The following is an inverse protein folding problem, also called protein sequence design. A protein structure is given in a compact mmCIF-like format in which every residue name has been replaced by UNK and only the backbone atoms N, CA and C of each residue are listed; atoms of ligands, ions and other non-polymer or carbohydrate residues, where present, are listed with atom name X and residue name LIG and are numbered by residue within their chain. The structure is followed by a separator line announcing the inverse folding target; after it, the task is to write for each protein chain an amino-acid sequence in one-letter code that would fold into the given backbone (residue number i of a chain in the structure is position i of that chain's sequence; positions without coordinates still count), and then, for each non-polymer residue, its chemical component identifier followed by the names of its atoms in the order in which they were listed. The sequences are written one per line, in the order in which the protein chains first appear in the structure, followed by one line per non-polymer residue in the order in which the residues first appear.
data_IF_152904610062
#
_entry.id   IF_152904610062
#
_cell.length_a   1.000
_cell.length_b   1.000
_cell.length_c   1.000
_cell.angle_alpha   90.00
_cell.angle_beta   90.00
_cell.angle_gamma   90.00
#
_symmetry.space_group_name_H-M   'P 1'
#
loop_
_entity.id
_entity.type
_entity.pdbx_description
1 polymer ?
#
# COMPACT_ATOMS: atom_id res chain seq x y z
N UNK A 1 -53.55 12.32 -29.63
CA UNK A 1 -54.21 11.57 -28.50
C UNK A 1 -53.13 11.67 -27.54
N UNK A 2 -53.45 13.03 -26.14
CA UNK A 2 -52.74 13.17 -24.93
C UNK A 2 -53.40 12.20 -23.84
N UNK A 3 -52.55 11.55 -23.80
CA UNK A 3 -52.75 10.45 -21.99
C UNK A 3 -51.99 11.16 -20.79
N UNK A 4 -53.08 11.97 -20.41
CA UNK A 4 -52.43 12.48 -18.46
C UNK A 4 -52.43 11.04 -17.79
N UNK A 5 -51.52 10.63 -17.24
CA UNK A 5 -51.75 9.96 -15.78
C UNK A 5 -51.35 11.00 -14.78
N UNK A 6 -52.20 10.86 -13.77
CA UNK A 6 -52.34 11.16 -12.50
C UNK A 6 -52.04 10.32 -11.42
N UNK A 7 -50.54 10.74 -11.04
CA UNK A 7 -50.12 9.93 -10.13
C UNK A 7 -50.29 10.63 -8.92
N UNK A 8 -51.36 9.97 -8.11
CA UNK A 8 -51.29 10.43 -6.29
C UNK A 8 -50.82 10.04 -5.83
N UNK A 9 -49.90 10.95 -5.13
CA UNK A 9 -48.77 10.80 -4.18
C UNK A 9 -49.63 10.05 -2.49
N UNK A 10 -49.60 9.30 -2.16
CA UNK A 10 -50.42 8.80 -0.85
C UNK A 10 -49.02 9.38 0.10
N UNK A 11 -48.55 10.23 1.06
CA UNK A 11 -48.37 10.73 1.83
C UNK A 11 -48.57 9.82 2.88
N UNK A 12 -48.29 9.26 3.24
CA UNK A 12 -48.28 8.40 4.71
C UNK A 12 -47.37 8.98 6.33
N UNK A 13 -48.14 9.67 6.94
CA UNK A 13 -47.25 10.29 8.06
C UNK A 13 -47.50 9.14 9.33
N UNK A 14 -46.28 9.18 9.80
CA UNK A 14 -45.65 8.96 10.76
C UNK A 14 -46.50 8.00 12.19
N UNK A 15 -45.73 7.02 12.30
CA UNK A 15 -45.85 6.76 13.78
C UNK A 15 -44.30 6.40 14.98
N UNK A 16 -44.13 7.37 16.01
CA UNK A 16 -43.00 7.61 16.38
C UNK A 16 -42.49 6.34 16.70
N UNK A 17 -41.54 6.08 16.29
CA UNK A 17 -39.76 5.43 17.47
C UNK A 17 -39.74 5.56 18.34
N UNK A 18 -40.60 5.42 19.50
CA UNK A 18 -39.57 5.86 21.01
C UNK A 18 -38.30 5.55 21.09
N UNK A 19 -37.33 6.17 21.54
CA UNK A 19 -35.94 5.94 21.60
C UNK A 19 -35.99 5.45 22.58
N UNK A 20 -35.98 3.74 22.98
CA UNK A 20 -35.39 3.36 23.68
C UNK A 20 -33.78 3.29 24.02
N UNK A 21 -33.42 4.23 25.07
CA UNK A 21 -31.84 4.37 25.41
C UNK A 21 -31.24 3.43 26.25
N UNK A 22 -31.21 2.40 25.24
CA UNK A 22 -31.15 1.12 25.64
C UNK A 22 -29.65 1.74 25.87
N UNK A 23 -29.37 1.56 26.97
CA UNK A 23 -27.91 1.35 27.75
C UNK A 23 -27.14 0.50 27.27
N UNK A 24 -26.55 -0.01 26.28
CA UNK A 24 -25.85 -1.01 25.68
C UNK A 24 -24.60 -0.85 26.99
N UNK A 25 -24.60 -2.22 27.49
CA UNK A 25 -23.42 -2.26 28.31
C UNK A 25 -22.21 -1.30 27.28
N UNK A 26 -21.45 -0.92 27.86
CA UNK A 26 -20.22 -0.59 27.57
C UNK A 26 -19.36 -1.82 27.40
N UNK A 27 -19.28 -2.01 25.78
CA UNK A 27 -18.32 -3.19 25.41
C UNK A 27 -17.34 -2.19 24.84
N UNK A 28 -16.66 -2.34 25.99
CA UNK A 28 -15.38 -2.23 25.87
C UNK A 28 -14.75 -3.63 25.22
N UNK A 29 -14.92 -3.51 23.77
CA UNK A 29 -14.23 -4.42 22.75
C UNK A 29 -12.56 -4.16 23.97
N UNK A 30 -11.85 -4.97 24.01
CA UNK A 30 -10.43 -4.75 24.76
C UNK A 30 -9.75 -4.06 23.51
N UNK A 31 -8.96 -3.39 23.67
CA UNK A 31 -8.24 -2.46 23.10
C UNK A 31 -7.24 -3.51 22.81
N UNK A 32 -7.54 -4.33 21.66
CA UNK A 32 -6.64 -5.31 21.63
C UNK A 32 -5.62 -4.58 20.97
N UNK A 33 -4.64 -3.85 21.57
CA UNK A 33 -3.25 -3.46 21.12
C UNK A 33 -3.35 -3.06 19.13
N UNK A 34 -3.93 -2.30 18.83
CA UNK A 34 -3.80 -2.07 17.41
C UNK A 34 -2.80 -1.88 16.49
N UNK A 35 -1.73 -2.85 16.80
CA UNK A 35 -0.14 -2.48 16.20
C UNK A 35 -0.62 -2.31 14.80
N UNK A 36 -1.21 -3.49 14.48
CA UNK A 36 -1.90 -2.74 12.88
C UNK A 36 -2.25 -1.46 12.39
N UNK A 37 -1.39 -0.65 11.42
CA UNK A 37 -1.43 0.68 10.89
C UNK A 37 -1.59 0.06 9.50
N UNK A 38 -2.13 1.22 8.80
CA UNK A 38 -2.07 1.53 7.37
C UNK A 38 -0.06 1.49 6.88
N UNK A 39 0.44 1.13 6.00
CA UNK A 39 1.47 1.50 5.44
C UNK A 39 1.88 3.19 5.47
N UNK A 40 3.00 3.20 6.04
CA UNK A 40 3.31 5.32 5.91
C UNK A 40 4.46 5.19 4.25
N UNK A 41 4.87 6.30 4.13
CA UNK A 41 5.56 6.78 2.94
C UNK A 41 7.07 5.91 2.92
N UNK A 42 7.29 5.53 4.16
CA UNK A 42 8.93 4.72 4.17
C UNK A 42 8.44 3.32 4.00
N UNK A 43 7.37 2.80 4.21
CA UNK A 43 7.05 1.14 3.84
C UNK A 43 7.07 0.91 2.47
N UNK A 44 6.52 2.01 1.66
CA UNK A 44 5.49 2.16 0.39
C UNK A 44 7.42 2.46 -0.33
N UNK A 45 7.85 3.12 0.06
CA UNK A 45 9.55 2.87 -0.30
C UNK A 45 10.03 1.78 -0.29
N UNK A 46 10.11 1.36 1.17
CA UNK A 46 10.68 -0.11 1.04
C UNK A 46 10.68 -1.23 0.37
N UNK A 47 9.60 -1.07 -0.08
CA UNK A 47 8.90 -2.66 -0.65
C UNK A 47 9.43 -2.00 -1.86
N UNK A 48 9.07 -1.00 -2.93
CA UNK A 48 9.65 -0.59 -4.32
C UNK A 48 11.27 -0.84 -4.22
N UNK A 49 11.79 -0.18 -3.34
CA UNK A 49 13.22 -0.37 -3.50
C UNK A 49 14.17 -2.12 -3.62
N UNK A 50 13.27 -2.47 -2.19
CA UNK A 50 13.40 -3.60 -2.51
C UNK A 50 13.27 -4.67 -3.07
N UNK A 51 12.08 -4.60 -4.27
CA UNK A 51 11.40 -5.29 -5.35
C UNK A 51 12.44 -4.79 -6.32
N UNK A 52 12.71 -3.98 -6.71
CA UNK A 52 12.91 -3.36 -7.59
C UNK A 52 14.43 -3.48 -8.18
N UNK A 53 15.20 -3.81 -6.79
CA UNK A 53 16.86 -3.29 -6.90
C UNK A 53 17.31 -5.08 -6.12
N UNK A 54 16.42 -5.91 -6.31
CA UNK A 54 16.91 -7.33 -5.13
C UNK A 54 17.18 -7.34 -4.02
N UNK A 55 16.87 -6.22 -3.55
CA UNK A 55 17.55 -5.98 -1.70
C UNK A 55 16.77 -6.39 -0.95
N UNK A 56 16.81 -7.31 -0.46
CA UNK A 56 15.92 -8.14 0.77
C UNK A 56 16.10 -7.23 2.04
N UNK A 57 16.71 -6.80 2.63
CA UNK A 57 17.35 -5.75 3.20
C UNK A 57 16.43 -4.58 3.80
N UNK A 58 15.49 -3.98 2.69
CA UNK A 58 14.60 -3.23 2.86
C UNK A 58 13.50 -3.55 3.11
N UNK A 59 13.19 -4.90 2.54
CA UNK A 59 11.95 -5.78 3.32
C UNK A 59 12.04 -5.25 4.79
N UNK A 60 12.89 -5.62 5.74
CA UNK A 60 13.07 -5.97 6.74
C UNK A 60 13.05 -4.36 7.68
N UNK A 61 12.88 -3.56 6.86
CA UNK A 61 12.68 -2.44 7.61
C UNK A 61 11.27 -1.97 7.71
N UNK A 62 10.14 -2.40 6.38
CA UNK A 62 9.25 -2.16 6.35
C UNK A 62 8.31 -2.41 8.11
N UNK A 63 7.26 -2.38 8.27
CA UNK A 63 6.72 -2.21 10.10
C UNK A 63 6.00 -4.02 9.58
N UNK A 64 6.32 -4.49 10.50
CA UNK A 64 6.13 -5.94 10.67
C UNK A 64 4.41 -5.33 10.80
N UNK A 65 3.58 -4.46 10.86
CA UNK A 65 2.15 -4.32 11.23
C UNK A 65 1.68 -3.43 10.22
N UNK A 66 2.39 -3.34 9.06
CA UNK A 66 1.83 -2.61 8.19
C UNK A 66 0.97 -3.16 7.08
N UNK A 67 -0.18 -3.31 7.15
CA UNK A 67 -1.40 -3.96 6.21
C UNK A 67 -1.91 -3.35 5.49
N UNK A 68 -1.75 -3.87 4.02
CA UNK A 68 -2.50 -3.33 3.13
C UNK A 68 -3.88 -4.05 3.15
N UNK A 69 -5.52 -3.74 2.39
CA UNK A 69 -6.46 -4.84 2.66
C UNK A 69 -6.76 -4.25 0.77
N UNK A 70 -7.58 -5.10 0.12
CA UNK A 70 -7.92 -5.02 -1.16
C UNK A 70 -9.58 -5.42 -1.05
N UNK A 71 -10.02 -4.95 -1.03
CA UNK A 71 -11.28 -4.59 -0.77
C UNK A 71 -11.65 -5.86 -2.19
N UNK A 72 -11.51 -5.89 -2.92
CA UNK A 72 -12.02 -6.62 -4.58
C UNK A 72 -11.16 -7.90 -5.06
N UNK A 73 -10.43 -8.32 -3.36
CA UNK A 73 -9.32 -8.94 -3.70
C UNK A 73 -10.22 -10.67 -4.01
N UNK A 74 -9.42 -11.42 -4.65
CA UNK A 74 -10.26 -12.81 -3.88
C UNK A 74 -10.16 -13.46 -2.71
N UNK A 75 -10.62 -14.86 -2.22
CA UNK A 75 -10.78 -15.23 -1.44
C UNK A 75 -8.84 -15.40 -1.07
N UNK A 76 -8.55 -15.52 0.05
CA UNK A 76 -7.48 -15.60 0.46
C UNK A 76 -6.08 -14.41 0.25
N UNK A 77 -6.48 -13.34 -0.13
CA UNK A 77 -5.73 -12.01 -0.68
C UNK A 77 -6.35 -10.87 -0.42
N UNK A 78 -7.30 -10.90 0.50
CA UNK A 78 -8.24 -9.60 0.88
C UNK A 78 -7.35 -8.73 1.64
N UNK A 79 -6.60 -9.26 2.80
CA UNK A 79 -5.82 -9.04 3.57
C UNK A 79 -4.29 -9.01 3.57
N UNK A 80 -2.97 -8.06 3.22
CA UNK A 80 -1.98 -8.86 3.54
C UNK A 80 -0.92 -7.73 4.40
N UNK A 81 -0.34 -8.28 5.03
CA UNK A 81 1.11 -7.56 5.63
C UNK A 81 1.69 -7.25 4.51
N UNK A 82 2.60 -5.95 4.27
CA UNK A 82 3.19 -5.04 3.52
C UNK A 82 4.88 -6.11 3.43
N UNK A 83 5.05 -6.34 4.92
CA UNK A 83 6.42 -6.98 4.95
C UNK A 83 6.77 -8.38 4.19
N UNK A 84 5.08 -8.97 4.48
CA UNK A 84 5.23 -10.45 3.82
C UNK A 84 5.29 -10.63 2.41
N UNK A 85 4.55 -9.63 2.16
CA UNK A 85 4.47 -9.34 0.65
C UNK A 85 5.67 -9.07 -0.14
N UNK A 86 6.24 -8.57 0.64
CA UNK A 86 7.98 -7.79 -0.56
C UNK A 86 8.49 -9.20 0.11
N UNK A 87 8.80 -9.84 1.06
CA UNK A 87 9.75 -11.31 1.00
C UNK A 87 8.74 -12.22 -0.05
N UNK A 88 7.71 -12.07 -0.17
CA UNK A 88 7.39 -12.97 -0.95
C UNK A 88 7.63 -12.75 -2.62
N UNK A 89 7.57 -11.54 -2.85
CA UNK A 89 7.63 -10.62 -4.33
C UNK A 89 8.80 -11.43 -4.32
N UNK A 90 10.11 -11.33 -3.49
CA UNK A 90 11.33 -11.25 -3.48
C UNK A 90 11.91 -12.52 -3.88
N UNK A 91 11.13 -13.97 -3.29
CA UNK A 91 11.08 -15.16 -3.18
C UNK A 91 11.29 -15.61 -4.82
N UNK A 92 9.66 -14.91 -5.44
CA UNK A 92 9.33 -15.14 -6.28
C UNK A 92 9.93 -14.35 -7.83
N UNK A 93 10.76 -13.26 -7.66
CA UNK A 93 11.47 -12.95 -8.61
C UNK A 93 12.99 -13.25 -8.74
N UNK A 94 13.81 -14.12 -7.51
CA UNK A 94 15.14 -13.90 -6.95
C UNK A 94 14.90 -16.15 -7.33
N UNK A 95 14.37 -16.26 -7.72
CA UNK A 95 13.30 -18.38 -7.06
C UNK A 95 14.48 -18.26 -5.88
N UNK A 96 14.27 -17.56 -4.66
CA UNK A 96 14.89 -18.04 -3.37
C UNK A 96 14.05 -18.43 -2.32
N UNK A 97 13.80 -19.76 -1.85
CA UNK A 97 12.23 -19.99 -0.82
C UNK A 97 12.72 -20.14 0.19
N UNK A 98 14.20 -19.28 0.79
CA UNK A 98 14.00 -18.64 1.83
C UNK A 98 13.30 -17.71 2.20
N UNK A 99 13.16 -16.87 1.55
CA UNK A 99 12.42 -15.30 1.28
C UNK A 99 10.99 -15.74 1.99
N UNK A 100 10.33 -17.29 1.40
CA UNK A 100 8.99 -17.39 1.83
C UNK A 100 8.96 -17.82 3.50
N UNK A 101 9.93 -18.20 4.08
CA UNK A 101 10.06 -18.27 5.53
C UNK A 101 9.58 -17.31 6.45
N UNK A 102 9.59 -16.15 5.70
CA UNK A 102 9.60 -14.76 6.20
C UNK A 102 8.24 -14.59 6.19
N UNK A 103 7.39 -14.85 5.27
CA UNK A 103 6.08 -15.00 4.48
C UNK A 103 5.05 -15.37 5.92
N UNK A 104 4.54 -13.91 6.55
CA UNK A 104 3.53 -14.67 7.29
C UNK A 104 2.22 -13.99 6.63
N UNK A 105 0.96 -15.26 7.06
CA UNK A 105 -0.02 -14.60 6.81
C UNK A 105 -1.13 -14.05 8.05
N UNK A 106 -2.02 -12.35 7.39
CA UNK A 106 -3.08 -12.30 8.45
C UNK A 106 -4.31 -12.32 7.93
N UNK A 107 -5.43 -12.34 8.89
CA UNK A 107 -6.73 -13.05 8.74
C UNK A 107 -7.41 -11.91 9.89
N UNK A 108 -8.25 -11.14 9.05
CA UNK A 108 -9.05 -10.48 10.38
C UNK A 108 -10.34 -11.08 10.29
N UNK A 109 -11.51 -10.48 11.04
CA UNK A 109 -12.85 -11.99 10.95
C UNK A 109 -13.22 -11.53 9.88
N UNK A 110 -13.29 -10.61 9.02
CA UNK A 110 -14.17 -11.10 7.70
C UNK A 110 -12.84 -10.77 6.51
N UNK A 111 -11.60 -10.61 6.15
CA UNK A 111 -10.76 -10.38 5.56
C UNK A 111 -9.44 -11.74 5.62
N UNK A 112 -9.82 -12.40 4.86
CA UNK A 112 -8.69 -13.67 4.26
C UNK A 112 -7.75 -13.38 3.77
N UNK A 113 -6.32 -13.58 4.66
CA UNK A 113 -5.01 -13.20 3.83
C UNK A 113 -4.30 -14.63 3.42
N UNK A 114 -4.90 -15.90 3.38
CA UNK A 114 -4.25 -16.97 3.62
C UNK A 114 -3.17 -17.45 2.47
N UNK A 115 -3.49 -16.89 1.13
CA UNK A 115 -2.51 -16.55 0.08
C UNK A 115 -0.89 -15.80 0.40
N UNK A 116 -1.03 -15.23 1.42
CA UNK A 116 0.17 -14.87 1.86
C UNK A 116 0.97 -15.66 2.91
N UNK A 117 1.21 -16.57 2.53
CA UNK A 117 1.73 -17.43 3.43
C UNK A 117 3.11 -18.48 2.93
N UNK A 118 3.73 -18.99 3.96
CA UNK A 118 5.13 -19.74 3.04
C UNK A 118 4.87 -20.77 1.88
N UNK A 119 3.66 -21.39 2.06
CA UNK A 119 3.62 -22.34 1.30
C UNK A 119 3.12 -21.99 0.04
N UNK A 120 1.89 -21.32 -0.03
CA UNK A 120 1.55 -20.48 -1.25
C UNK A 120 2.91 -20.03 -1.70
N UNK A 121 3.55 -19.09 -1.33
CA UNK A 121 4.84 -18.76 -1.86
C UNK A 121 5.78 -19.32 -2.55
N UNK A 122 5.70 -20.61 -1.91
CA UNK A 122 6.85 -21.11 -2.24
C UNK A 122 6.05 -21.98 -3.74
N UNK A 123 4.74 -22.00 -3.86
CA UNK A 123 3.96 -22.94 -4.03
C UNK A 123 4.18 -21.65 -5.96
N UNK A 124 3.42 -20.47 -5.59
CA UNK A 124 3.68 -19.36 -6.43
C UNK A 124 5.04 -19.39 -7.25
N UNK A 125 6.49 -19.80 -6.62
CA UNK A 125 7.52 -19.47 -7.14
C UNK A 125 7.62 -20.71 -8.76
N UNK A 126 6.48 -21.15 -9.05
CA UNK A 126 6.91 -22.27 -9.87
C UNK A 126 6.08 -21.58 -11.36
N UNK A 127 5.63 -20.41 -11.15
CA UNK A 127 4.55 -19.52 -12.23
C UNK A 127 5.65 -18.78 -12.56
N UNK A 128 5.66 -18.86 -14.05
CA UNK A 128 6.58 -17.44 -14.80
C UNK A 128 5.77 -16.13 -14.96
N UNK A 129 6.52 -15.56 -13.71
CA UNK A 129 6.06 -14.23 -13.50
C UNK A 129 7.41 -13.43 -12.76
N UNK A 130 7.42 -12.03 -13.47
CA UNK A 130 8.57 -11.49 -12.57
C UNK A 130 7.22 -10.33 -12.13
N UNK A 131 7.49 -10.10 -10.37
CA UNK A 131 6.67 -9.24 -9.76
C UNK A 131 7.29 -7.99 -9.74
N UNK A 132 7.39 -6.57 -10.57
CA UNK A 132 7.63 -5.53 -9.98
C UNK A 132 6.76 -4.68 -8.93
N UNK A 133 7.81 -4.04 -8.34
CA UNK A 133 7.35 -3.05 -7.12
C UNK A 133 5.79 -2.40 -7.58
N UNK A 134 5.17 -2.13 -6.16
CA UNK A 134 4.43 -1.38 -7.31
C UNK A 134 4.42 0.28 -7.05
N UNK A 135 4.70 0.64 -8.61
CA UNK A 135 5.39 1.55 -9.14
C UNK A 135 4.36 3.03 -8.33
N UNK A 136 3.06 3.12 -7.63
CA UNK A 136 2.72 4.07 -7.07
C UNK A 136 3.03 4.33 -5.74
N UNK A 137 3.69 5.39 -5.95
CA UNK A 137 4.23 6.07 -4.55
C UNK A 137 3.57 7.32 -5.12
N UNK A 138 2.03 7.82 -3.74
CA UNK A 138 1.61 9.06 -3.95
C UNK A 138 2.48 10.26 -4.48
N UNK A 139 2.61 11.20 -4.98
CA UNK A 139 3.07 12.10 -5.91
C UNK A 139 4.16 12.83 -4.37
N UNK A 140 2.87 13.44 -3.37
CA UNK A 140 2.97 14.14 -2.03
C UNK A 140 4.37 13.09 -1.49
N UNK A 141 4.18 12.31 -1.63
CA UNK A 141 5.35 11.57 -0.77
C UNK A 141 7.06 11.32 -1.31
N UNK A 142 6.86 11.70 -2.68
CA UNK A 142 8.09 11.66 -3.57
C UNK A 142 8.42 12.65 -3.23
N UNK A 143 8.20 13.88 -2.80
CA UNK A 143 8.43 15.26 -2.80
C UNK A 143 9.05 15.06 -1.23
N UNK A 144 8.68 14.81 -0.60
CA UNK A 144 8.85 14.80 0.80
C UNK A 144 10.72 13.64 0.97
N UNK A 145 10.22 12.77 0.36
CA UNK A 145 11.16 11.69 0.27
C UNK A 145 12.58 11.90 0.00
N UNK A 146 12.52 12.86 -1.63
CA UNK A 146 13.60 14.00 -2.17
C UNK A 146 14.12 14.41 -0.96
N UNK A 147 13.07 15.43 -0.33
CA UNK A 147 14.00 16.21 0.46
C UNK A 147 14.79 15.42 1.82
N UNK A 148 13.91 14.77 2.23
CA UNK A 148 14.60 14.08 3.09
C UNK A 148 16.00 13.33 2.80
N UNK A 149 16.04 12.77 1.15
CA UNK A 149 17.08 12.33 1.21
C UNK A 149 18.50 12.97 0.51
N UNK A 150 17.94 14.36 0.80
CA UNK A 150 18.65 15.68 0.21
C UNK A 150 19.04 15.74 -1.42
N UNK A 151 18.45 15.25 -2.06
CA UNK A 151 18.01 15.08 -3.25
C UNK A 151 17.24 16.30 -4.20
N UNK A 152 18.35 17.63 -4.74
CA UNK A 152 18.61 18.61 -5.23
C UNK A 152 17.80 18.58 -6.31
N UNK A 153 16.79 18.39 -6.61
CA UNK A 153 15.66 18.14 -7.87
C UNK A 153 15.88 19.77 -8.60
N UNK A 154 15.44 20.63 -8.08
CA UNK A 154 15.02 22.03 -8.40
C UNK A 154 16.41 22.39 -9.22
N UNK A 155 17.80 21.60 -9.05
CA UNK A 155 18.78 22.10 -9.61
C UNK A 155 19.10 21.42 -11.00
N UNK A 156 18.30 20.11 -10.99
CA UNK A 156 18.74 19.11 -11.93
C UNK A 156 17.94 20.32 -13.50
N UNK A 157 18.76 20.13 -14.53
CA UNK A 157 18.45 20.71 -15.53
C UNK A 157 17.06 19.91 -16.78
N UNK A 158 16.94 18.79 -16.26
CA UNK A 158 16.18 17.94 -16.93
C UNK A 158 14.60 18.45 -16.24
N UNK A 159 14.69 18.54 -14.96
CA UNK A 159 13.25 18.37 -13.84
C UNK A 159 13.02 19.77 -14.49
N UNK A 160 13.52 20.89 -14.43
CA UNK A 160 13.51 22.34 -14.74
C UNK A 160 12.63 22.46 -15.98
N UNK A 161 13.48 21.64 -16.76
CA UNK A 161 13.18 21.43 -18.40
C UNK A 161 11.41 20.84 -18.51
N UNK A 162 11.57 19.82 -17.70
CA UNK A 162 10.06 19.29 -17.37
C UNK A 162 8.85 19.69 -16.88
N UNK A 163 9.61 20.65 -15.82
CA UNK A 163 8.14 21.50 -14.97
C UNK A 163 8.30 22.58 -16.29
N UNK A 164 9.00 23.32 -16.98
CA UNK A 164 8.80 24.48 -17.79
C UNK A 164 7.75 23.77 -18.98
N UNK A 165 7.83 22.78 -19.76
CA UNK A 165 6.87 21.91 -20.58
C UNK A 165 5.64 21.97 -20.02
N UNK A 166 5.65 21.39 -18.57
CA UNK A 166 3.91 20.43 -18.45
C UNK A 166 3.79 21.72 -17.50
N UNK A 167 4.42 22.63 -17.22
CA UNK A 167 3.62 23.81 -15.74
C UNK A 167 2.85 23.04 -14.97
N UNK A 168 3.27 21.38 -14.37
CA UNK A 168 2.90 20.70 -13.53
C UNK A 168 4.09 20.55 -12.54
N UNK A 169 4.25 20.54 -11.34
CA UNK A 169 5.22 20.29 -10.78
C UNK A 169 5.32 18.58 -10.26
N UNK A 170 4.05 17.99 -10.48
CA UNK A 170 3.48 16.82 -9.81
C UNK A 170 4.14 15.80 -11.27
N UNK A 171 3.83 15.97 -12.03
CA UNK A 171 4.26 15.24 -13.69
C UNK A 171 6.04 15.41 -13.43
N UNK A 172 6.89 16.94 -13.28
CA UNK A 172 8.12 16.68 -13.30
C UNK A 172 8.41 16.06 -11.85
N UNK A 173 7.95 16.27 -11.22
CA UNK A 173 8.86 15.16 -9.74
C UNK A 173 8.28 13.73 -10.51
N UNK A 174 7.41 13.40 -10.80
CA UNK A 174 6.86 11.77 -10.87
C UNK A 174 7.79 11.35 -12.28
N UNK A 175 8.80 12.23 -13.43
CA UNK A 175 9.45 12.33 -14.43
C UNK A 175 11.10 11.64 -13.53
N UNK A 176 11.22 13.00 -12.62
CA UNK A 176 12.41 13.15 -11.75
C UNK A 176 12.38 11.90 -11.24
N UNK A 177 11.44 10.98 -10.21
CA UNK A 177 11.31 10.04 -9.21
C UNK A 177 12.26 8.99 -10.18
N UNK A 178 11.36 8.12 -11.48
CA UNK A 178 11.71 7.29 -11.91
C UNK A 178 13.06 7.46 -13.08
N UNK A 179 13.75 8.33 -13.08
CA UNK A 179 15.16 8.49 -13.71
C UNK A 179 15.84 8.26 -12.38
N UNK A 180 15.70 8.49 -10.89
CA UNK A 180 17.00 8.32 -10.19
C UNK A 180 16.27 7.34 -9.62
N UNK A 181 15.19 6.35 -9.31
CA UNK A 181 15.00 5.42 -8.21
C UNK A 181 15.68 4.22 -8.56
N UNK A 182 16.20 4.03 -10.12
CA UNK A 182 17.50 2.87 -10.27
C UNK A 182 18.57 3.38 -9.79
N UNK A 183 18.70 4.52 -9.37
CA UNK A 183 20.41 4.53 -9.16
C UNK A 183 20.66 4.43 -7.33
N UNK A 184 22.13 4.16 -7.47
CA UNK A 184 22.61 3.68 -6.37
C UNK A 184 23.03 4.48 -5.53
N UNK A 185 22.80 5.59 -6.15
CA UNK A 185 23.11 6.64 -5.00
C UNK A 185 21.49 7.08 -4.03
N UNK A 186 20.65 6.73 -5.00
CA UNK A 186 19.43 6.71 -4.51
C UNK A 186 18.94 5.67 -3.31
N UNK A 187 19.21 4.63 -3.84
CA UNK A 187 19.57 3.02 -2.95
C UNK A 187 20.28 3.49 -1.62
N UNK A 188 21.11 3.85 -1.44
CA UNK A 188 22.36 4.26 -0.82
C UNK A 188 21.53 5.58 -0.02
N UNK A 189 20.84 6.77 0.06
CA UNK A 189 20.32 7.77 0.94
C UNK A 189 19.37 6.98 1.08
N UNK A 190 18.77 6.00 0.63
CA UNK A 190 17.10 5.61 0.82
C UNK A 190 17.36 4.73 2.45
N UNK A 191 18.56 4.23 2.27
CA UNK A 191 18.60 3.73 3.19
C UNK A 191 19.30 4.06 4.80
N UNK A 192 19.28 5.37 4.32
CA UNK A 192 19.87 6.33 5.91
C UNK A 192 18.30 6.89 6.45
N UNK A 193 17.40 7.18 6.00
CA UNK A 193 15.95 7.26 6.26
C UNK A 193 15.61 6.29 7.20
N UNK A 194 14.45 6.84 8.86
CA UNK A 194 14.26 5.89 9.55
C UNK A 194 13.63 4.52 9.35
N UNK A 195 13.77 4.00 10.41
CA UNK A 195 12.92 2.29 10.20
C UNK A 195 11.62 3.11 10.40
N UNK A 196 10.51 2.05 9.75
CA UNK A 196 9.08 2.11 9.88
C UNK A 196 8.87 1.30 11.06
N UNK A 197 8.43 2.21 11.83
CA UNK A 197 7.96 1.69 13.02
C UNK A 197 6.33 1.32 13.54
#
# INVERSE_FOLDING_TARGET
MKKNITIAIAIVFMAGIGVLAISLPDWHFPKTSSKHRPPNKYDMLYENIAINHNRPEFCERISSFAYLTAGWGGRGSKVNLLRSSCFMKLAINQRNPVYCDKVKPINTWFLDGSKNSPDYCRASMSTRGSSRGATYIETRYVKELLDEMEFNYAADSQYRDDLSRHGDEEAALAVYWLKIIETEEFVSRAMRLPQSD
#
